data_IF_681454719292
#
_entry.id   IF_681454719292
#
_cell.length_a   1.000
_cell.length_b   1.000
_cell.length_c   1.000
_cell.angle_alpha   90.00
_cell.angle_beta   90.00
_cell.angle_gamma   90.00
#
_symmetry.space_group_name_H-M   'P 1'
#
loop_
_entity.id
_entity.type
_entity.pdbx_description
1 polymer ?
#
# COMPACT_ATOMS: atom_id res chain seq x y z
N UNK A 1 31.58 -50.91 -9.68
CA UNK A 1 31.37 -50.24 -8.44
C UNK A 1 30.64 -48.71 -8.85
N UNK A 2 30.69 -48.14 -9.91
CA UNK A 2 30.68 -47.05 -9.58
C UNK A 2 28.80 -46.72 -10.16
N UNK A 3 28.43 -47.25 -11.39
CA UNK A 3 27.18 -47.17 -11.41
C UNK A 3 25.84 -46.76 -10.23
N UNK A 4 26.18 -47.60 -9.24
CA UNK A 4 25.29 -47.21 -7.52
C UNK A 4 25.44 -45.79 -6.95
N UNK A 5 26.40 -45.41 -7.09
CA UNK A 5 26.13 -43.56 -7.12
C UNK A 5 26.28 -42.41 -7.29
N UNK A 6 26.20 -43.02 -8.96
CA UNK A 6 25.18 -41.45 -9.79
C UNK A 6 23.80 -41.70 -9.93
N UNK A 7 23.33 -42.95 -9.41
CA UNK A 7 22.05 -42.90 -9.39
C UNK A 7 21.23 -42.10 -7.37
N UNK A 8 22.43 -43.04 -6.51
CA UNK A 8 21.61 -41.83 -5.23
C UNK A 8 22.11 -40.56 -5.06
N UNK A 9 23.23 -39.87 -6.03
CA UNK A 9 23.37 -38.62 -5.81
C UNK A 9 22.16 -38.06 -7.06
N UNK A 10 21.19 -38.47 -7.76
CA UNK A 10 20.24 -38.37 -8.69
C UNK A 10 19.10 -38.40 -7.95
N UNK A 11 18.87 -39.30 -7.11
CA UNK A 11 17.45 -39.23 -6.24
C UNK A 11 17.61 -38.66 -5.19
N UNK A 12 18.80 -37.83 -4.51
CA UNK A 12 19.04 -37.28 -3.46
C UNK A 12 19.10 -35.34 -4.16
N UNK A 13 19.21 -34.91 -5.30
CA UNK A 13 19.12 -33.93 -5.94
C UNK A 13 17.64 -33.79 -5.88
N UNK A 14 17.00 -35.02 -6.90
CA UNK A 14 15.34 -35.00 -7.01
C UNK A 14 14.58 -34.47 -5.88
N UNK A 15 14.90 -35.99 -4.49
CA UNK A 15 14.60 -35.11 -3.00
C UNK A 15 14.81 -33.90 -2.79
N UNK A 16 15.99 -32.96 -2.76
CA UNK A 16 15.83 -31.49 -2.53
C UNK A 16 14.73 -30.83 -3.12
N UNK A 17 14.64 -30.77 -4.74
CA UNK A 17 13.18 -29.87 -5.40
C UNK A 17 12.33 -30.36 -5.06
N UNK A 18 12.14 -31.17 -4.02
CA UNK A 18 10.59 -31.65 -3.53
C UNK A 18 10.24 -30.99 -2.10
N UNK A 19 10.96 -30.26 -1.15
CA UNK A 19 11.25 -29.47 -0.25
C UNK A 19 11.43 -28.41 -0.63
N UNK A 20 11.52 -27.81 -1.37
CA UNK A 20 11.90 -25.89 -1.77
C UNK A 20 10.70 -26.24 -2.58
N UNK A 21 9.23 -26.40 -2.50
CA UNK A 21 8.60 -25.88 -2.85
C UNK A 21 7.99 -24.73 -2.10
N UNK A 22 8.14 -23.51 -2.89
CA UNK A 22 7.78 -22.63 -1.65
C UNK A 22 6.15 -22.28 -1.38
N UNK A 23 6.77 -22.33 -0.19
CA UNK A 23 4.87 -22.46 0.72
C UNK A 23 3.93 -21.46 -0.12
N UNK A 24 2.57 -22.38 -0.37
CA UNK A 24 1.98 -21.92 -1.61
C UNK A 24 1.23 -20.56 -0.99
N UNK A 25 1.60 -19.62 -1.67
CA UNK A 25 0.95 -18.41 -1.72
C UNK A 25 -0.48 -18.59 -0.99
N UNK A 26 -0.80 -17.77 0.22
CA UNK A 26 -2.11 -17.50 0.22
C UNK A 26 -3.11 -17.85 -0.57
N UNK A 27 -3.86 -18.75 -0.27
CA UNK A 27 -4.98 -19.29 -0.88
C UNK A 27 -5.54 -18.05 -1.74
N UNK A 28 -5.30 -18.23 -2.80
CA UNK A 28 -6.08 -16.60 -3.67
C UNK A 28 -7.27 -18.17 -4.07
N UNK A 29 -8.10 -17.56 -2.94
CA UNK A 29 -9.14 -18.13 -2.67
C UNK A 29 -10.02 -17.37 -3.76
N UNK A 30 -10.91 -18.54 -4.91
CA UNK A 30 -11.92 -17.91 -5.90
C UNK A 30 -13.27 -17.13 -5.08
N UNK A 31 -12.96 -16.05 -4.48
CA UNK A 31 -14.29 -15.68 -3.66
C UNK A 31 -14.46 -14.22 -4.88
N UNK A 32 -15.62 -14.11 -5.34
CA UNK A 32 -15.97 -12.98 -6.17
C UNK A 32 -15.66 -11.68 -5.53
N UNK A 33 -15.02 -10.92 -6.19
CA UNK A 33 -14.35 -9.78 -4.89
C UNK A 33 -15.55 -9.28 -4.52
N UNK A 34 -15.98 -8.65 -3.36
CA UNK A 34 -17.10 -7.59 -3.35
C UNK A 34 -16.89 -6.12 -3.38
N UNK A 35 -15.37 -5.71 -3.35
CA UNK A 35 -14.98 -4.71 -4.06
C UNK A 35 -14.04 -4.56 -5.11
N UNK A 36 -13.72 -3.84 -6.00
CA UNK A 36 -13.05 -3.96 -7.50
C UNK A 36 -11.89 -2.45 -6.89
N UNK A 37 -10.31 -2.76 -6.95
CA UNK A 37 -9.17 -1.63 -6.51
C UNK A 37 -9.73 -0.88 -7.83
N UNK A 38 -9.77 0.68 -7.56
CA UNK A 38 -10.41 1.79 -8.68
C UNK A 38 -8.98 3.01 -8.51
N UNK A 39 -8.46 2.85 -6.84
CA UNK A 39 -7.36 4.12 -6.84
C UNK A 39 -6.58 4.45 -8.12
N UNK A 40 -5.92 3.57 -8.69
CA UNK A 40 -5.32 4.24 -10.15
C UNK A 40 -6.13 4.50 -11.14
N UNK A 41 -7.27 4.29 -11.36
CA UNK A 41 -8.05 4.37 -12.09
C UNK A 41 -8.69 5.99 -11.77
N UNK A 42 -9.14 6.01 -10.59
CA UNK A 42 -9.35 7.10 -9.83
C UNK A 42 -8.71 8.65 -10.11
N UNK A 43 -7.26 8.03 -10.20
CA UNK A 43 -6.20 9.07 -9.92
C UNK A 43 -6.01 9.50 -8.77
N UNK A 44 -6.18 8.49 -7.93
CA UNK A 44 -5.89 8.30 -5.97
C UNK A 44 -4.70 7.70 -5.88
N UNK A 45 -3.51 8.10 -5.76
CA UNK A 45 -2.42 7.29 -5.67
C UNK A 45 -1.21 7.75 -3.82
N UNK A 46 -2.41 8.24 -3.28
CA UNK A 46 -1.91 8.48 -1.41
C UNK A 46 -1.38 7.40 -1.39
N UNK A 47 0.03 7.34 -0.88
CA UNK A 47 0.83 6.50 0.34
C UNK A 47 0.72 6.90 1.14
N UNK A 48 0.54 6.31 2.27
CA UNK A 48 0.71 7.14 3.86
C UNK A 48 2.10 7.05 3.99
N UNK A 49 2.81 7.81 5.10
CA UNK A 49 3.90 8.08 5.01
C UNK A 49 3.87 8.28 6.61
N UNK A 50 3.89 6.72 7.69
CA UNK A 50 4.05 7.20 8.64
C UNK A 50 5.61 7.65 9.08
N UNK A 51 5.93 7.60 10.29
CA UNK A 51 7.10 8.50 11.03
C UNK A 51 7.98 7.78 10.89
N UNK A 52 9.22 7.82 10.58
CA UNK A 52 10.71 7.08 10.84
C UNK A 52 11.11 7.76 12.27
N UNK A 53 11.50 6.31 13.02
CA UNK A 53 12.21 6.64 14.25
C UNK A 53 13.64 6.28 14.21
N UNK A 54 14.37 6.29 15.07
CA UNK A 54 15.49 5.99 15.63
C UNK A 54 15.34 4.13 15.56
N UNK A 55 16.24 3.53 15.26
CA UNK A 55 16.00 2.05 15.38
C UNK A 55 15.62 1.45 16.33
N UNK A 56 16.13 1.55 18.31
CA UNK A 56 15.89 1.79 19.27
C UNK A 56 14.52 1.84 19.59
N UNK A 57 13.68 2.67 19.13
CA UNK A 57 12.07 2.24 18.97
C UNK A 57 11.63 2.01 17.92
N UNK A 58 12.04 1.10 16.91
CA UNK A 58 11.55 0.54 15.63
C UNK A 58 10.64 -0.88 16.36
N UNK A 59 10.55 -1.08 17.46
CA UNK A 59 9.75 -2.34 17.88
C UNK A 59 8.62 -2.04 18.70
N UNK A 60 8.70 -0.45 19.30
CA UNK A 60 7.58 0.01 19.78
C UNK A 60 6.72 0.98 19.53
N UNK A 61 7.37 1.63 18.33
CA UNK A 61 6.93 2.51 17.86
C UNK A 61 6.00 2.72 16.66
N UNK A 62 6.09 1.62 15.43
CA UNK A 62 5.34 1.08 14.84
C UNK A 62 3.61 0.78 14.90
N UNK A 63 3.48 0.76 16.46
CA UNK A 63 2.47 0.79 16.53
C UNK A 63 1.27 1.77 17.11
N UNK A 64 1.99 3.09 18.00
CA UNK A 64 1.35 3.69 17.98
C UNK A 64 1.53 4.88 16.76
N UNK A 65 2.36 4.95 15.56
CA UNK A 65 2.33 5.54 14.67
C UNK A 65 1.25 5.34 13.51
N UNK A 66 0.90 4.30 13.39
CA UNK A 66 -0.46 4.02 13.02
C UNK A 66 -1.73 4.68 13.48
N UNK A 67 -1.86 4.81 14.19
CA UNK A 67 -2.68 5.59 14.65
C UNK A 67 -3.31 7.41 14.04
N UNK A 68 -2.27 7.61 13.29
CA UNK A 68 -2.61 9.52 13.05
C UNK A 68 -2.79 8.94 11.43
N UNK A 69 -3.18 7.84 10.59
CA UNK A 69 -3.88 8.14 9.83
C UNK A 69 -5.35 8.33 9.39
N UNK A 70 -5.30 9.11 8.36
CA UNK A 70 -7.16 9.92 8.44
C UNK A 70 -7.32 9.95 6.76
N UNK A 71 -8.71 9.81 6.37
CA UNK A 71 -9.22 10.52 5.61
C UNK A 71 -10.60 11.43 5.76
N UNK A 72 -10.72 12.43 5.03
CA UNK A 72 -12.35 13.40 5.13
C UNK A 72 -12.64 13.27 4.02
N UNK A 73 -14.32 13.54 4.06
CA UNK A 73 -14.70 13.63 2.85
C UNK A 73 -15.67 15.24 3.14
N UNK A 74 -15.83 15.72 1.84
CA UNK A 74 -16.16 17.15 2.16
C UNK A 74 -15.97 17.81 0.81
N UNK A 75 -17.02 18.79 0.44
CA UNK A 75 -17.04 20.04 -0.77
C UNK A 75 -16.18 20.83 -0.12
N UNK A 76 -14.84 21.01 -0.71
CA UNK A 76 -13.69 22.36 -0.35
C UNK A 76 -14.06 23.31 -0.78
N UNK A 77 -14.49 23.43 -2.15
CA UNK A 77 -14.67 24.36 -3.11
C UNK A 77 -16.03 24.83 -3.40
N UNK A 78 -16.89 24.24 -2.97
CA UNK A 78 -18.39 24.75 -2.92
C UNK A 78 -18.74 24.20 -4.57
N UNK A 79 -18.47 23.41 -4.94
CA UNK A 79 -18.46 22.82 -6.55
C UNK A 79 -19.76 21.79 -5.96
N UNK A 80 -20.25 21.41 -4.94
CA UNK A 80 -21.17 20.69 -4.67
C UNK A 80 -20.69 19.03 -5.20
N UNK A 81 -19.54 18.67 -5.35
CA UNK A 81 -19.15 17.24 -5.12
C UNK A 81 -18.35 16.93 -4.05
N UNK A 82 -18.13 16.16 -3.54
CA UNK A 82 -17.19 15.48 -2.96
C UNK A 82 -15.78 15.41 -3.01
N UNK A 83 -14.85 16.02 -2.08
CA UNK A 83 -13.60 16.12 -2.10
C UNK A 83 -12.58 14.85 -0.88
N UNK A 84 -11.42 14.81 -1.28
CA UNK A 84 -10.98 13.69 -0.82
C UNK A 84 -9.74 14.94 0.12
N UNK A 85 -9.95 14.99 1.18
CA UNK A 85 -8.62 15.01 2.07
C UNK A 85 -8.14 14.30 3.01
N UNK A 86 -6.41 13.78 2.68
CA UNK A 86 -6.18 12.72 3.24
C UNK A 86 -4.74 13.26 4.14
N UNK A 87 -4.17 12.79 5.45
CA UNK A 87 -3.68 13.00 6.38
C UNK A 87 -2.26 11.68 5.84
N UNK A 88 -1.27 12.36 6.18
CA UNK A 88 0.00 11.78 6.35
C UNK A 88 0.63 12.12 7.92
N UNK A 89 1.30 10.92 8.66
CA UNK A 89 1.37 11.10 10.12
C UNK A 89 3.06 11.17 10.27
N UNK A 90 3.73 11.24 8.76
CA UNK A 90 5.17 11.97 9.34
C UNK A 90 5.43 12.90 9.51
N UNK A 91 6.09 13.69 9.91
CA UNK A 91 6.57 15.29 9.94
C UNK A 91 7.11 15.56 8.64
N UNK A 92 6.77 16.69 7.98
CA UNK A 92 7.18 17.09 7.35
C UNK A 92 6.73 16.11 5.98
N UNK A 93 5.79 14.95 5.88
CA UNK A 93 5.23 14.96 4.50
C UNK A 93 4.06 15.63 4.03
N UNK A 94 4.03 16.09 3.00
CA UNK A 94 2.34 16.91 2.49
C UNK A 94 1.11 15.93 2.64
N UNK A 95 0.28 16.53 3.06
CA UNK A 95 -1.05 15.91 3.17
C UNK A 95 -1.65 16.02 1.65
N UNK A 96 -2.64 15.06 1.28
CA UNK A 96 -3.28 15.13 0.02
C UNK A 96 -4.38 15.55 0.11
N UNK A 97 -5.04 16.69 -0.70
CA UNK A 97 -6.43 16.94 -1.14
C UNK A 97 -6.77 16.67 -3.05
N UNK A 98 -7.88 15.90 -3.18
CA UNK A 98 -8.46 15.19 -4.36
C UNK A 98 -9.26 16.05 -4.71
N UNK A 99 -9.56 16.64 -5.11
CA UNK A 99 -10.73 17.13 -5.60
C UNK A 99 -10.92 16.34 -6.82
N UNK A 100 -12.51 16.65 -6.42
CA UNK A 100 -13.63 15.65 -7.50
C UNK A 100 -13.58 16.74 -8.94
N UNK A 101 -13.26 15.48 -9.93
CA UNK A 101 -13.74 16.23 -11.28
C UNK A 101 -15.15 15.65 -12.12
N UNK A 102 -15.87 15.01 -11.33
CA UNK A 102 -17.36 15.17 -11.69
C UNK A 102 -17.13 13.65 -12.50
N UNK A 103 -16.76 12.88 -12.64
CA UNK A 103 -16.72 11.32 -12.88
C UNK A 103 -15.93 10.35 -12.32
N UNK A 104 -16.08 10.49 -10.86
CA UNK A 104 -15.03 9.64 -10.00
C UNK A 104 -13.72 9.71 -10.43
N UNK A 105 -13.26 10.58 -11.21
CA UNK A 105 -12.03 10.79 -11.27
C UNK A 105 -11.32 11.99 -10.02
N UNK A 106 -10.11 12.09 -9.77
CA UNK A 106 -9.41 12.82 -8.94
C UNK A 106 -8.59 13.43 -9.13
N UNK A 107 -8.29 14.67 -9.17
CA UNK A 107 -6.96 15.73 -8.88
C UNK A 107 -6.14 15.57 -7.86
N UNK A 108 -5.14 15.65 -7.39
CA UNK A 108 -4.28 16.24 -6.08
C UNK A 108 -4.27 17.80 -6.34
N UNK A 109 -4.93 18.39 -5.47
CA UNK A 109 -4.54 19.89 -5.42
C UNK A 109 -4.07 20.29 -4.33
N UNK A 110 -3.40 19.65 -3.58
CA UNK A 110 -2.60 19.67 -2.21
C UNK A 110 -1.78 21.01 -2.54
N UNK A 111 -0.74 21.02 -3.56
CA UNK A 111 0.10 21.77 -3.81
C UNK A 111 -0.53 23.13 -3.94
N UNK A 112 -1.49 23.06 -5.09
CA UNK A 112 -1.68 24.62 -5.36
C UNK A 112 -2.63 25.44 -4.57
N UNK A 113 -3.09 24.51 -3.42
CA UNK A 113 -3.64 25.19 -2.32
C UNK A 113 -3.20 25.76 -0.84
N UNK A 114 -1.58 25.27 -1.26
CA UNK A 114 -1.06 25.57 -0.34
C UNK A 114 -0.04 27.23 -0.28
N UNK A 115 -0.46 27.46 -2.17
CA UNK A 115 -0.33 28.83 -2.17
C UNK A 115 -0.83 30.25 -2.18
N UNK A 116 -2.33 29.96 -2.03
CA UNK A 116 -3.49 30.65 -2.01
C UNK A 116 -3.58 31.09 -0.20
N UNK A 117 -3.25 30.33 0.75
CA UNK A 117 -3.24 30.67 2.19
C UNK A 117 -2.15 31.88 2.81
N UNK A 118 -1.26 32.54 2.18
CA UNK A 118 -0.03 32.65 2.51
C UNK A 118 -0.32 34.20 1.96
#
# INVERSE_FOLDING_TARGET
MELFSLKMWLAVMTLCTLWARPSSAFPAGGAKPMFTEIAAQAGVRHVHQKPVFDQRLAKVMPWITSLNAGVAVGDYNGDGRPDLYVVNSSSGAPNALYRNNGDMTFTDVAAQTLSSVI
#
